data_IF_283956676658
#
_entry.id   IF_283956676658
#
_cell.length_a   1.000
_cell.length_b   1.000
_cell.length_c   1.000
_cell.angle_alpha   90.00
_cell.angle_beta   90.00
_cell.angle_gamma   90.00
#
_symmetry.space_group_name_H-M   'P 1'
#
loop_
_entity.id
_entity.type
_entity.pdbx_description
1 polymer ?
#
# COMPACT_ATOMS: atom_id res chain seq x y z
N UNK A 1 8.98 -22.50 8.61
CA UNK A 1 7.88 -21.71 8.13
C UNK A 1 7.55 -20.89 9.24
N UNK A 2 8.35 -19.31 8.32
CA UNK A 2 8.16 -17.84 9.18
C UNK A 2 6.37 -17.83 9.79
N UNK A 3 6.26 -17.58 10.94
CA UNK A 3 4.89 -17.15 11.51
C UNK A 3 5.03 -15.62 11.30
N UNK A 4 3.96 -15.63 10.02
CA UNK A 4 3.89 -14.20 9.53
C UNK A 4 2.78 -13.75 11.19
N UNK A 5 3.86 -12.80 12.08
CA UNK A 5 2.46 -12.20 12.65
C UNK A 5 1.25 -11.28 11.73
N UNK A 6 -0.18 -11.31 12.04
CA UNK A 6 -1.36 -10.65 11.61
C UNK A 6 -0.56 -9.28 11.06
N UNK A 7 0.17 -8.54 12.12
CA UNK A 7 0.12 -7.51 11.31
C UNK A 7 1.14 -6.90 10.20
N UNK A 8 2.10 -8.10 9.98
CA UNK A 8 2.84 -7.92 9.09
C UNK A 8 1.93 -8.39 7.50
N UNK A 9 0.85 -9.76 7.94
CA UNK A 9 -0.08 -10.25 6.59
C UNK A 9 -1.06 -9.07 6.09
N UNK A 10 -1.69 -8.28 6.98
CA UNK A 10 -2.49 -7.27 6.99
C UNK A 10 -1.42 -5.85 6.15
N UNK A 11 -0.15 -5.57 6.53
CA UNK A 11 0.78 -4.33 6.03
C UNK A 11 0.68 -5.08 4.19
N UNK A 12 1.53 -6.50 4.08
CA UNK A 12 1.56 -7.08 2.79
C UNK A 12 0.14 -6.64 2.06
N UNK A 13 -0.51 -7.37 2.75
CA UNK A 13 -1.87 -6.95 1.38
C UNK A 13 -2.15 -5.65 1.17
N UNK A 14 -2.05 -4.43 2.31
CA UNK A 14 -2.80 -3.79 1.88
C UNK A 14 -1.47 -3.12 0.95
N UNK A 15 -0.60 -2.88 0.93
CA UNK A 15 0.94 -2.32 0.67
C UNK A 15 0.69 -2.84 -1.64
N UNK A 16 0.07 -4.62 -1.57
CA UNK A 16 -0.27 -5.15 -2.68
C UNK A 16 -1.58 -4.39 -3.11
N UNK A 17 -2.67 -4.34 -3.02
CA UNK A 17 -3.76 -3.34 -2.93
C UNK A 17 -3.66 -2.13 -3.24
N UNK A 18 -2.76 -1.47 -2.46
CA UNK A 18 -2.14 0.13 -2.88
C UNK A 18 -1.30 0.18 -4.45
N UNK A 19 -0.83 -0.73 -4.63
CA UNK A 19 0.10 -0.63 -5.89
C UNK A 19 -0.64 -1.09 -7.19
N UNK A 20 -1.59 -2.35 -6.86
CA UNK A 20 -2.48 -2.63 -7.58
C UNK A 20 -3.55 -1.64 -8.24
N UNK A 21 -4.04 -0.57 -7.36
CA UNK A 21 -4.87 0.55 -7.41
C UNK A 21 -3.97 1.71 -8.30
N UNK A 22 -2.93 1.96 -7.53
CA UNK A 22 -2.13 2.94 -8.61
C UNK A 22 -1.93 2.32 -10.09
N UNK A 23 -2.20 0.96 -10.01
CA UNK A 23 -1.85 0.76 -11.80
C UNK A 23 -3.59 0.45 -12.44
N UNK A 24 -4.48 0.47 -11.96
CA UNK A 24 -5.61 0.66 -11.98
C UNK A 24 -6.22 2.11 -12.27
N UNK A 25 -5.93 2.92 -11.69
CA UNK A 25 -5.98 4.57 -11.91
C UNK A 25 -4.92 4.69 -12.78
N UNK A 26 -3.58 4.41 -13.11
CA UNK A 26 -3.16 4.67 -14.37
C UNK A 26 -3.41 3.81 -15.28
N UNK A 27 -4.47 2.94 -15.64
CA UNK A 27 -4.85 2.51 -17.06
C UNK A 27 -5.71 3.29 -17.13
N UNK A 28 -6.47 3.37 -15.74
CA UNK A 28 -7.89 4.85 -16.43
C UNK A 28 -7.01 6.10 -16.84
N UNK A 29 -6.22 6.81 -16.44
CA UNK A 29 -5.83 7.95 -17.15
C UNK A 29 -5.18 7.82 -18.13
N UNK A 30 -4.47 6.50 -18.87
CA UNK A 30 -3.62 5.74 -20.00
C UNK A 30 -5.56 6.06 -21.09
N UNK A 31 -6.31 4.67 -20.86
CA UNK A 31 -7.43 5.03 -21.93
C UNK A 31 -8.51 6.47 -21.96
N UNK A 32 -8.50 7.36 -21.20
CA UNK A 32 -8.55 8.80 -21.07
C UNK A 32 -8.23 9.57 -22.11
N UNK A 33 -6.25 9.03 -22.22
CA UNK A 33 -5.05 9.70 -22.60
C UNK A 33 -5.72 8.93 -24.64
N UNK A 34 -5.65 7.96 -24.61
CA UNK A 34 -6.49 6.97 -26.22
C UNK A 34 -7.41 7.03 -26.80
N UNK A 35 -8.43 8.34 -26.11
CA UNK A 35 -9.90 8.46 -26.07
C UNK A 35 -10.35 7.55 -26.37
N UNK A 36 -10.18 6.57 -24.88
CA UNK A 36 -11.63 5.63 -25.16
C UNK A 36 -12.69 6.20 -24.82
N UNK A 37 -14.13 5.45 -24.50
CA UNK A 37 -15.28 5.69 -24.21
C UNK A 37 -15.47 6.51 -22.66
N UNK A 38 -16.08 7.32 -22.22
CA UNK A 38 -15.81 7.95 -20.94
C UNK A 38 -16.44 6.36 -20.16
N UNK A 39 -17.30 5.30 -20.67
CA UNK A 39 -17.92 4.75 -19.82
C UNK A 39 -17.00 3.77 -19.12
N UNK A 40 -15.78 3.61 -20.24
CA UNK A 40 -14.63 2.61 -19.80
C UNK A 40 -13.70 3.10 -18.56
N UNK A 41 -13.08 4.68 -19.24
CA UNK A 41 -11.65 5.08 -18.58
C UNK A 41 -12.30 5.35 -16.90
N UNK A 42 -13.67 6.28 -17.05
CA UNK A 42 -14.07 6.73 -15.85
C UNK A 42 -14.05 5.67 -14.80
N UNK A 43 -14.86 4.50 -15.22
CA UNK A 43 -15.17 3.31 -14.34
C UNK A 43 -13.66 2.75 -13.86
N UNK A 44 -12.69 2.44 -14.57
CA UNK A 44 -11.36 2.33 -14.04
C UNK A 44 -10.88 3.19 -13.40
N UNK A 45 -11.12 4.66 -13.48
CA UNK A 45 -10.19 5.80 -12.73
C UNK A 45 -11.25 5.16 -11.51
N UNK A 46 -12.20 5.67 -10.95
CA UNK A 46 -13.06 5.47 -10.30
C UNK A 46 -12.95 4.52 -9.68
N UNK A 47 -12.84 3.03 -9.94
CA UNK A 47 -12.63 1.86 -9.39
C UNK A 47 -10.87 2.04 -8.36
N UNK A 48 -10.07 1.80 -9.14
CA UNK A 48 -8.82 2.29 -8.99
C UNK A 48 -8.90 3.25 -7.25
N UNK A 49 -9.35 4.33 -7.40
CA UNK A 49 -9.17 5.29 -6.69
C UNK A 49 -10.17 4.68 -5.45
N UNK A 50 -11.34 4.43 -5.23
CA UNK A 50 -11.65 3.24 -4.65
C UNK A 50 -11.26 2.69 -3.49
N UNK A 51 -10.26 1.44 -4.61
CA UNK A 51 -9.33 0.72 -3.96
C UNK A 51 -8.08 1.36 -3.03
N UNK A 52 -7.37 2.86 -4.02
CA UNK A 52 -6.60 2.91 -3.24
C UNK A 52 -6.82 3.60 -1.86
N UNK A 53 -8.09 4.63 -1.35
CA UNK A 53 -8.34 4.98 -0.60
C UNK A 53 -8.33 3.91 0.20
N UNK A 54 -9.23 2.39 0.18
CA UNK A 54 -9.47 1.72 1.33
C UNK A 54 -7.84 1.26 1.25
N UNK A 55 -6.73 1.24 0.72
CA UNK A 55 -5.61 0.22 1.02
C UNK A 55 -4.83 1.35 2.00
N UNK A 56 -5.01 2.43 1.65
CA UNK A 56 -4.52 4.06 2.54
C UNK A 56 -4.84 3.96 3.58
N UNK A 57 -6.46 3.76 3.87
CA UNK A 57 -6.62 3.26 5.30
C UNK A 57 -6.26 2.09 6.13
N UNK A 58 -5.72 0.78 5.01
CA UNK A 58 -5.51 -0.68 5.79
C UNK A 58 -3.84 -0.37 6.47
N UNK A 59 -3.21 0.30 5.57
CA UNK A 59 -1.56 0.76 5.91
C UNK A 59 -1.39 1.73 7.21
N UNK A 60 -2.49 2.37 6.98
CA UNK A 60 -2.62 3.65 8.24
C UNK A 60 -3.21 2.95 9.43
N UNK A 61 -3.64 1.70 9.64
CA UNK A 61 -3.87 0.81 10.20
C UNK A 61 -2.90 0.35 11.06
N UNK A 62 -2.22 -0.39 9.60
CA UNK A 62 -1.68 -1.07 10.28
C UNK A 62 -0.37 -0.31 10.87
N UNK A 63 0.53 0.64 10.01
CA UNK A 63 1.37 1.75 10.50
C UNK A 63 1.24 2.05 11.85
N UNK A 64 0.05 2.68 12.79
CA UNK A 64 -0.29 3.11 13.50
C UNK A 64 -0.35 1.60 14.48
N UNK A 65 -0.66 0.48 14.48
CA UNK A 65 -0.42 -0.99 15.17
C UNK A 65 0.76 -1.47 14.91
N UNK A 66 1.56 -1.26 14.36
CA UNK A 66 3.07 -1.61 14.60
C UNK A 66 3.94 -0.37 15.07
N UNK A 67 3.79 0.96 15.24
CA UNK A 67 4.41 1.84 16.04
C UNK A 67 3.48 1.79 17.31
N UNK A 68 2.76 1.47 17.71
CA UNK A 68 1.98 1.17 19.45
C UNK A 68 2.98 0.03 19.52
N UNK A 69 3.04 -0.98 18.78
CA UNK A 69 3.84 -1.94 19.37
C UNK A 69 5.06 -2.28 19.53
N UNK A 70 5.76 -1.21 19.03
CA UNK A 70 7.26 -0.81 19.19
C UNK A 70 8.33 -1.57 18.14
N UNK A 71 7.61 -2.01 17.66
CA UNK A 71 8.54 -3.26 16.50
C UNK A 71 8.96 -2.26 15.56
N UNK A 72 8.44 -1.19 15.04
CA UNK A 72 9.00 -0.30 14.29
C UNK A 72 10.20 0.64 14.83
N UNK A 73 9.99 0.80 15.70
CA UNK A 73 11.16 1.70 16.71
C UNK A 73 12.03 0.24 17.19
N UNK A 74 12.01 -0.74 17.27
CA UNK A 74 13.03 -1.49 17.58
C UNK A 74 13.89 -1.75 16.48
N UNK A 75 12.78 -1.96 15.06
CA UNK A 75 13.75 -2.27 13.61
C UNK A 75 14.36 -1.22 13.30
N UNK A 76 13.83 0.10 13.44
CA UNK A 76 14.55 1.16 13.03
C UNK A 76 15.65 1.45 13.80
N UNK A 77 16.01 1.14 14.81
CA UNK A 77 16.57 1.33 16.03
C UNK A 77 18.01 0.47 15.74
N UNK A 78 17.51 -0.99 15.23
CA UNK A 78 18.15 -2.36 14.96
C UNK A 78 19.46 -1.24 13.12
N UNK A 79 18.25 -0.79 12.63
CA UNK A 79 19.25 -0.44 11.29
C UNK A 79 20.03 0.56 11.25
N UNK A 80 19.95 1.97 12.34
CA UNK A 80 20.48 2.87 12.46
C UNK A 80 22.05 2.22 13.64
N UNK A 81 21.93 1.09 14.23
CA UNK A 81 22.63 0.62 15.35
C UNK A 81 23.70 -0.32 14.57
N UNK A 82 23.07 -0.82 13.40
CA UNK A 82 23.83 -1.80 12.39
C UNK A 82 24.69 -0.80 11.43
N UNK A 83 24.63 0.20 10.98
CA UNK A 83 25.36 1.06 10.44
C UNK A 83 26.38 1.82 11.28
N UNK A 84 26.46 1.51 12.22
CA UNK A 84 27.55 2.31 13.51
C UNK A 84 28.71 1.56 13.73
N UNK A 85 28.61 0.07 13.41
CA UNK A 85 29.52 -1.23 13.17
C UNK A 85 30.05 -1.29 12.10
N UNK A 86 29.58 -0.61 11.09
CA UNK A 86 30.90 -0.50 9.52
C UNK A 86 31.35 0.80 9.18
#
# INVERSE_FOLDING_TARGET
MVKFHPINKTMTVGTFMFIGSMIIIALGALFHYLHYSASIYLSFFFYGLGIFFLSAIILFIGTLLAAKSGKLQKRASDIFNNRKSK
#
